data_IF_499872539621
#
_entry.id   IF_499872539621
#
_cell.length_a   1.000
_cell.length_b   1.000
_cell.length_c   1.000
_cell.angle_alpha   90.00
_cell.angle_beta   90.00
_cell.angle_gamma   90.00
#
_symmetry.space_group_name_H-M   'P 1'
#
loop_
_entity.id
_entity.type
_entity.pdbx_description
1 polymer ?
#
# COMPACT_ATOMS: atom_id res chain seq x y z
N UNK A 1 -8.79 -7.04 10.72
CA UNK A 1 -9.01 -8.72 11.11
C UNK A 1 -9.93 -9.23 10.81
N UNK A 2 -9.86 -10.34 10.23
CA UNK A 2 -10.95 -11.45 9.16
C UNK A 2 -11.60 -12.39 10.77
N UNK A 3 -10.42 -12.94 11.20
CA UNK A 3 -10.93 -14.13 12.03
C UNK A 3 -10.54 -14.92 11.27
N UNK A 4 -11.48 -16.36 11.35
CA UNK A 4 -12.01 -17.46 10.73
C UNK A 4 -12.87 -17.22 9.59
N UNK A 5 -13.69 -16.06 9.42
CA UNK A 5 -14.88 -15.64 8.28
C UNK A 5 -14.36 -16.39 6.90
N UNK A 6 -13.09 -15.33 6.60
CA UNK A 6 -12.73 -16.07 4.82
C UNK A 6 -12.33 -17.31 4.98
N UNK A 7 -11.27 -17.60 5.85
CA UNK A 7 -10.97 -19.23 6.00
C UNK A 7 -11.85 -20.24 5.46
N UNK A 8 -13.24 -20.19 6.65
CA UNK A 8 -14.41 -21.48 6.45
C UNK A 8 -15.38 -20.77 4.80
N UNK A 9 -15.06 -19.40 4.31
CA UNK A 9 -15.21 -20.19 3.30
C UNK A 9 -14.91 -19.98 1.88
N UNK A 10 -13.44 -20.04 2.45
CA UNK A 10 -12.25 -20.70 1.12
C UNK A 10 -11.64 -22.41 1.59
N UNK A 11 -12.36 -22.63 2.77
CA UNK A 11 -11.73 -24.06 3.11
C UNK A 11 -10.22 -23.95 3.43
N UNK A 12 -10.08 -22.86 3.91
CA UNK A 12 -8.29 -22.58 4.44
C UNK A 12 -8.20 -22.94 5.81
N UNK A 13 -7.28 -24.11 5.47
CA UNK A 13 -6.97 -24.52 7.14
C UNK A 13 -5.70 -24.74 7.03
N UNK A 14 -4.91 -24.76 8.66
CA UNK A 14 -3.63 -25.38 8.98
C UNK A 14 -3.49 -26.20 10.01
N UNK A 15 -2.52 -27.26 10.61
CA UNK A 15 -2.37 -28.49 10.76
C UNK A 15 -1.27 -27.91 11.76
N UNK A 16 -1.25 -27.75 13.72
CA UNK A 16 -0.03 -27.40 14.63
C UNK A 16 0.56 -28.75 14.26
N UNK A 17 1.69 -28.88 14.69
CA UNK A 17 2.75 -30.03 14.86
C UNK A 17 2.07 -31.13 15.67
N UNK A 18 1.92 -32.50 15.84
CA UNK A 18 2.00 -33.51 16.55
C UNK A 18 0.42 -33.41 16.27
N UNK A 19 -0.42 -32.65 16.06
CA UNK A 19 -1.75 -32.54 16.19
C UNK A 19 -1.99 -33.49 15.24
N UNK A 20 -3.45 -34.21 15.39
CA UNK A 20 -4.53 -35.04 14.25
C UNK A 20 -5.26 -33.94 13.19
N UNK A 21 -5.94 -33.12 14.12
CA UNK A 21 -7.13 -32.13 13.63
C UNK A 21 -6.63 -31.41 12.94
N UNK A 22 -7.23 -30.54 11.99
CA UNK A 22 -7.22 -29.07 11.22
C UNK A 22 -7.92 -27.92 11.74
N UNK A 23 -7.14 -26.65 12.09
CA UNK A 23 -7.71 -25.95 12.21
C UNK A 23 -8.20 -24.95 11.01
N UNK A 24 -9.27 -23.88 11.44
CA UNK A 24 -9.17 -22.80 10.22
C UNK A 24 -8.66 -21.76 10.46
N UNK A 25 -7.48 -21.15 9.82
CA UNK A 25 -6.63 -19.51 9.98
C UNK A 25 -7.23 -18.39 10.38
N UNK A 26 -6.95 -17.96 10.85
CA UNK A 26 -7.05 -16.13 10.59
C UNK A 26 -6.04 -15.27 9.65
N UNK A 27 -7.30 -15.07 8.40
CA UNK A 27 -7.11 -13.94 7.93
C UNK A 27 -6.40 -12.23 8.20
N UNK A 28 -5.69 -11.98 7.71
CA UNK A 28 -5.30 -10.24 7.76
C UNK A 28 -5.80 -9.62 6.36
N UNK A 29 -5.97 -8.12 6.02
CA UNK A 29 -5.79 -7.77 4.86
C UNK A 29 -5.35 -6.37 5.56
N UNK A 30 -4.81 -5.91 4.65
CA UNK A 30 -4.57 -4.12 4.72
C UNK A 30 -3.86 -3.53 3.09
N UNK A 31 -4.49 -2.35 2.76
CA UNK A 31 -3.78 -1.96 1.63
C UNK A 31 -2.76 -1.41 2.20
N UNK A 32 -1.11 -0.96 1.51
CA UNK A 32 0.00 -0.52 1.96
C UNK A 32 0.45 -0.23 0.50
N UNK A 33 -0.31 0.93 -0.46
CA UNK A 33 -1.54 1.73 -0.12
C UNK A 33 -2.00 1.18 -1.29
N UNK A 34 -3.10 2.12 -1.58
CA UNK A 34 -3.89 2.38 -2.87
C UNK A 34 -3.29 3.34 -3.81
N UNK A 35 -2.47 2.91 -4.67
CA UNK A 35 -1.70 3.51 -5.43
C UNK A 35 -2.21 4.88 -6.18
N UNK A 36 -3.35 5.07 -6.43
CA UNK A 36 -4.23 6.28 -7.01
C UNK A 36 -4.42 6.86 -6.11
N UNK A 37 -4.97 6.80 -5.24
CA UNK A 37 -5.00 7.50 -4.03
C UNK A 37 -4.12 8.20 -3.12
N UNK A 38 -2.88 7.25 -3.08
CA UNK A 38 -1.75 7.73 -2.72
C UNK A 38 -0.68 8.98 -3.49
N UNK A 39 -1.11 8.59 -4.48
CA UNK A 39 -0.96 9.75 -6.06
C UNK A 39 -1.37 11.09 -5.59
N UNK A 40 -2.73 11.19 -5.62
CA UNK A 40 -3.72 12.39 -5.15
C UNK A 40 -2.98 13.23 -3.70
N UNK A 41 -2.79 12.10 -2.95
CA UNK A 41 -2.47 12.93 -1.98
C UNK A 41 -0.61 13.19 -2.11
N UNK A 42 0.11 12.58 -2.74
CA UNK A 42 1.34 13.08 -3.14
C UNK A 42 1.12 14.88 -3.86
N UNK A 43 0.16 14.50 -5.24
CA UNK A 43 0.28 15.79 -5.81
C UNK A 43 0.09 16.66 -5.05
N UNK A 44 -1.26 16.75 -3.74
CA UNK A 44 -2.05 17.92 -3.32
C UNK A 44 -0.78 18.74 -2.14
N UNK A 45 -0.02 17.38 -1.54
CA UNK A 45 0.71 17.71 -0.34
C UNK A 45 2.25 18.31 -0.30
N UNK A 46 2.34 17.74 -2.03
CA UNK A 46 4.16 18.50 -2.47
C UNK A 46 3.50 19.50 -3.40
N UNK A 47 2.91 19.75 -4.22
CA UNK A 47 2.41 21.29 -4.64
C UNK A 47 3.48 22.20 -4.31
N UNK A 48 3.75 22.96 -5.16
CA UNK A 48 4.79 24.13 -4.93
C UNK A 48 3.93 25.20 -5.59
N UNK A 49 4.14 26.44 -5.11
CA UNK A 49 3.81 27.91 -5.65
C UNK A 49 3.84 28.35 -7.23
N UNK A 50 4.67 27.64 -8.00
CA UNK A 50 4.96 27.69 -8.97
C UNK A 50 4.41 26.82 -10.33
N UNK A 51 3.37 25.72 -9.69
CA UNK A 51 2.49 24.72 -9.82
C UNK A 51 3.13 23.49 -10.17
N UNK A 52 4.66 22.82 -10.03
CA UNK A 52 5.18 22.06 -9.76
C UNK A 52 4.55 21.12 -8.57
N UNK A 53 5.33 19.74 -8.87
CA UNK A 53 5.17 18.50 -7.94
C UNK A 53 6.34 18.72 -7.52
N UNK A 54 7.00 18.92 -6.05
CA UNK A 54 8.05 17.87 -5.17
C UNK A 54 7.77 16.61 -5.17
N UNK A 55 8.91 15.82 -5.67
CA UNK A 55 8.77 14.38 -5.40
C UNK A 55 9.48 14.17 -4.03
N UNK A 56 8.38 13.27 -3.08
CA UNK A 56 9.15 12.94 -1.90
C UNK A 56 10.26 12.24 -1.93
N UNK A 57 11.04 12.61 -0.67
CA UNK A 57 12.57 12.03 -0.70
C UNK A 57 12.55 10.34 -0.99
N UNK A 58 11.65 9.73 -0.48
CA UNK A 58 11.64 8.11 -0.29
C UNK A 58 11.31 7.52 -1.86
N UNK A 59 10.97 8.58 -2.71
CA UNK A 59 10.15 8.63 -3.99
C UNK A 59 11.20 8.93 -4.95
N UNK A 60 12.50 9.31 -4.82
CA UNK A 60 13.20 10.26 -5.98
C UNK A 60 14.29 8.54 -6.41
N UNK A 61 14.85 7.95 -5.56
CA UNK A 61 15.58 6.77 -6.27
C UNK A 61 14.59 5.74 -7.45
N UNK A 62 13.91 5.87 -6.91
CA UNK A 62 12.67 5.23 -8.18
C UNK A 62 12.29 5.74 -9.16
N UNK A 63 12.38 7.36 -9.49
CA UNK A 63 12.17 8.44 -10.39
C UNK A 63 13.43 8.72 -10.96
N UNK A 64 14.58 8.35 -10.91
CA UNK A 64 16.34 8.43 -11.20
C UNK A 64 16.70 9.52 -11.11
N UNK A 65 15.97 10.03 -9.69
CA UNK A 65 17.09 11.30 -8.57
C UNK A 65 15.93 12.14 -8.69
N UNK A 66 14.94 12.57 -9.79
CA UNK A 66 14.17 13.86 -9.99
C UNK A 66 13.71 14.06 -8.83
N UNK A 67 13.85 15.75 -8.41
CA UNK A 67 13.45 16.24 -7.39
C UNK A 67 12.01 16.55 -7.87
N UNK A 68 11.62 16.94 -8.62
CA UNK A 68 10.61 18.10 -9.26
C UNK A 68 9.75 17.36 -10.42
N UNK A 69 8.32 17.52 -10.83
CA UNK A 69 7.58 17.16 -11.69
C UNK A 69 6.72 18.20 -12.63
N UNK A 70 6.32 18.37 -13.73
CA UNK A 70 6.01 19.67 -13.72
C UNK A 70 6.59 20.56 -14.49
N UNK A 71 5.92 22.20 -15.04
CA UNK A 71 6.72 23.11 -15.66
C UNK A 71 5.87 24.24 -14.95
N UNK A 72 7.19 24.86 -14.81
CA UNK A 72 7.02 26.58 -13.91
C UNK A 72 6.06 27.23 -14.63
N UNK A 73 5.04 27.70 -13.68
CA UNK A 73 4.25 28.55 -14.61
C UNK A 73 4.62 30.23 -14.30
N UNK A 74 4.93 30.49 -15.19
CA UNK A 74 5.17 32.33 -15.60
C UNK A 74 4.54 33.03 -14.25
#
# INVERSE_FOLDING_TARGET
NCGDFQARRMDARFKRAGEKKTEFLHTLNGSGLAVGRTLVAVMENYQQEDGTIAVPAALQPYMGGLKTVGVASN
#
